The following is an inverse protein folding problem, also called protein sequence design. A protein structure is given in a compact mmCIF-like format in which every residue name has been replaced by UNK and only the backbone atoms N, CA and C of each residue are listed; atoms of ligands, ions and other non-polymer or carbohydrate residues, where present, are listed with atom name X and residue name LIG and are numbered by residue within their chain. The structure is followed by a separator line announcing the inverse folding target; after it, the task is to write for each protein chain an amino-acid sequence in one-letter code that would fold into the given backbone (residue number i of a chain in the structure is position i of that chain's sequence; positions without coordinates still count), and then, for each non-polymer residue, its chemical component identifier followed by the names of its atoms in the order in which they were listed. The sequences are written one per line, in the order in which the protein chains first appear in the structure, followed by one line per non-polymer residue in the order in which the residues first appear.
data_IF_748746897417
#
_entry.id   IF_748746897417
#
_cell.length_a   1.000
_cell.length_b   1.000
_cell.length_c   1.000
_cell.angle_alpha   90.00
_cell.angle_beta   90.00
_cell.angle_gamma   90.00
#
_symmetry.space_group_name_H-M   'P 1'
#
loop_
_entity.id
_entity.type
_entity.pdbx_description
1 polymer ?
#
# COMPACT_ATOMS: atom_id res chain seq x y z
N UNK A 1 5.54 -10.19 15.80
CA UNK A 1 5.25 -9.33 14.55
C UNK A 1 3.50 -9.80 14.93
N UNK A 2 2.47 -8.68 14.26
CA UNK A 2 1.30 -8.89 14.64
C UNK A 2 0.42 -9.14 13.19
N UNK A 3 0.67 -9.27 12.22
CA UNK A 3 0.31 -9.40 11.19
C UNK A 3 0.05 -10.92 10.97
N UNK A 4 1.40 -11.44 11.36
CA UNK A 4 2.03 -12.99 10.65
C UNK A 4 1.74 -12.74 9.38
N UNK A 5 2.18 -12.04 8.59
CA UNK A 5 1.95 -11.66 6.80
C UNK A 5 3.71 -12.29 6.57
N UNK A 6 4.22 -13.28 5.58
CA UNK A 6 5.82 -12.96 5.15
C UNK A 6 5.73 -11.61 4.80
N UNK A 7 7.03 -11.20 5.01
CA UNK A 7 7.70 -10.50 4.58
C UNK A 7 7.61 -9.61 3.36
N UNK A 8 7.54 -11.03 1.74
CA UNK A 8 7.48 -10.65 0.45
C UNK A 8 5.51 -10.58 0.47
N UNK A 9 5.00 -10.74 1.04
CA UNK A 9 3.48 -10.73 0.88
C UNK A 9 3.33 -9.13 1.96
N UNK A 10 3.73 -9.02 2.77
CA UNK A 10 3.44 -7.87 3.78
C UNK A 10 4.02 -6.36 2.70
N UNK A 11 5.28 -6.49 2.65
CA UNK A 11 5.98 -6.04 1.30
C UNK A 11 4.98 -5.51 -0.40
N UNK A 12 4.23 -6.21 -0.52
CA UNK A 12 3.57 -6.76 -1.71
C UNK A 12 2.25 -5.70 -1.53
N UNK A 13 1.29 -6.09 -0.38
CA UNK A 13 0.39 -5.47 0.11
C UNK A 13 0.51 -4.55 0.87
N UNK A 14 1.48 -4.00 0.99
CA UNK A 14 2.11 -2.29 1.41
C UNK A 14 1.93 -1.75 0.19
N UNK A 15 2.78 -1.61 -0.82
CA UNK A 15 2.70 -1.15 -2.29
C UNK A 15 1.71 -1.01 -2.61
N UNK A 16 0.47 -1.81 -2.81
CA UNK A 16 -0.62 -1.57 -3.12
C UNK A 16 -1.42 -0.92 -2.33
N UNK A 17 -1.48 -0.90 -0.95
CA UNK A 17 -2.06 0.23 -0.22
C UNK A 17 -1.46 2.07 -0.20
N UNK A 18 -0.26 1.80 -0.03
CA UNK A 18 0.43 3.07 -0.40
C UNK A 18 1.41 3.86 -1.34
N UNK A 19 1.81 3.05 -2.34
CA UNK A 19 2.43 3.30 -3.14
C UNK A 19 1.78 3.17 -4.84
N UNK A 20 0.60 2.78 -4.35
CA UNK A 20 -0.55 2.34 -6.02
C UNK A 20 -0.63 4.11 -6.71
N UNK A 21 -1.85 3.67 -6.86
CA UNK A 21 -2.28 4.79 -7.78
C UNK A 21 -2.63 6.20 -6.32
N UNK A 22 -2.67 7.28 -6.71
CA UNK A 22 -3.37 8.00 -5.65
C UNK A 22 -4.43 7.89 -5.02
N UNK A 23 -5.62 8.22 -5.86
CA UNK A 23 -6.94 7.51 -5.74
C UNK A 23 -6.92 6.22 -4.80
N UNK A 24 -6.11 5.40 -5.48
CA UNK A 24 -6.47 4.64 -4.33
C UNK A 24 -5.42 4.29 -2.69
N UNK A 25 -5.03 5.23 -3.02
CA UNK A 25 -3.73 5.35 -1.39
C UNK A 25 -4.63 5.28 -0.12
N UNK A 26 -5.10 4.25 0.56
CA UNK A 26 -5.45 4.74 1.79
C UNK A 26 -4.69 4.66 3.34
N UNK A 27 -3.02 4.68 3.10
CA UNK A 27 -2.27 4.35 3.10
C UNK A 27 -1.27 5.86 2.61
N UNK A 28 -0.48 6.33 3.60
CA UNK A 28 0.85 7.23 3.44
C UNK A 28 1.97 6.72 4.15
N UNK A 29 3.00 7.11 3.24
CA UNK A 29 4.42 6.53 3.92
C UNK A 29 5.29 7.54 3.84
N UNK A 30 6.58 7.77 4.82
CA UNK A 30 7.21 8.27 5.17
C UNK A 30 8.80 7.54 4.97
N UNK A 31 9.83 7.91 4.70
CA UNK A 31 9.81 8.72 3.39
C UNK A 31 9.08 8.62 2.36
N UNK A 32 8.78 9.39 1.40
CA UNK A 32 8.24 9.51 0.24
C UNK A 32 8.90 8.98 -1.14
N UNK A 33 9.08 7.57 -1.03
CA UNK A 33 9.34 6.92 -1.91
C UNK A 33 8.80 5.48 -2.43
N UNK A 34 9.41 5.25 -3.47
CA UNK A 34 8.53 3.32 -4.58
C UNK A 34 9.14 2.64 -3.81
N UNK A 35 10.13 2.62 -3.35
CA UNK A 35 10.77 1.20 -2.44
C UNK A 35 10.06 1.31 -1.12
N UNK A 36 10.15 0.16 -0.77
CA UNK A 36 9.78 -0.52 1.05
C UNK A 36 10.47 -1.13 1.48
N UNK A 37 11.50 -0.16 2.46
CA UNK A 37 12.32 -0.71 3.34
C UNK A 37 12.00 -0.74 4.98
N UNK A 38 12.81 -1.69 5.60
CA UNK A 38 12.98 -1.69 6.74
C UNK A 38 12.63 -0.09 7.60
N UNK A 39 11.72 0.16 8.60
CA UNK A 39 11.71 1.75 9.54
C UNK A 39 10.99 2.32 8.43
N UNK A 40 10.39 2.24 7.05
CA UNK A 40 9.55 3.34 7.15
C UNK A 40 8.26 3.25 7.83
N UNK A 41 7.73 4.79 7.72
CA UNK A 41 6.45 4.60 8.49
C UNK A 41 5.05 4.75 7.72
N UNK A 42 3.94 3.92 8.24
CA UNK A 42 2.73 4.19 7.55
C UNK A 42 1.58 4.71 8.29
N UNK A 43 0.88 5.51 7.78
CA UNK A 43 -0.25 6.30 8.45
C UNK A 43 -1.36 5.85 7.43
N UNK A 44 -2.27 5.99 8.39
CA UNK A 44 -4.25 6.42 7.22
C UNK A 44 -3.79 7.54 7.03
N UNK A 45 -4.16 7.49 5.84
CA UNK A 45 -4.41 8.61 4.80
C UNK A 45 -6.15 9.39 4.67
N UNK A 46 -5.91 10.15 6.08
CA UNK A 46 -7.47 11.00 6.29
C UNK A 46 -7.62 11.60 5.09
N UNK A 47 -7.14 12.06 3.98
CA UNK A 47 -7.22 12.47 2.77
C UNK A 47 -7.64 12.32 2.11
N UNK A 48 -7.83 10.65 1.76
CA UNK A 48 -8.36 9.80 1.04
C UNK A 48 -9.78 9.70 0.67
N UNK A 49 -10.09 10.16 -0.95
CA UNK A 49 -11.06 10.71 -1.35
C UNK A 49 -11.83 9.82 -2.90
N UNK A 50 -12.98 9.14 -2.66
CA UNK A 50 -13.32 8.94 -3.91
C UNK A 50 -14.72 9.01 -4.86
N UNK A 51 -14.49 9.13 -5.55
CA UNK A 51 -15.96 9.64 -6.34
C UNK A 51 -16.78 8.26 -6.23
N UNK A 52 -16.31 7.45 -6.32
CA UNK A 52 -16.77 5.81 -5.89
C UNK A 52 -17.35 5.35 -4.61
N UNK A 53 -18.50 4.63 -4.45
CA UNK A 53 -18.86 4.25 -3.13
C UNK A 53 -18.12 3.11 -3.25
N UNK A 54 -17.84 2.09 -3.91
CA UNK A 54 -16.54 0.91 -3.62
C UNK A 54 -15.29 1.52 -4.54
N UNK A 55 -14.61 1.31 -4.05
CA UNK A 55 -13.19 1.23 -4.50
C UNK A 55 -12.20 -0.37 -4.55
N UNK A 56 -11.49 -0.92 -5.59
CA UNK A 56 -11.14 -1.87 -5.13
C UNK A 56 -9.67 -1.27 -5.83
N UNK A 57 -8.89 -1.75 -4.72
CA UNK A 57 -7.25 -1.89 -4.12
C UNK A 57 -6.76 -3.31 -4.61
N UNK A 58 -5.97 -3.26 -5.65
CA UNK A 58 -5.21 -4.47 -6.85
C UNK A 58 -3.94 -4.69 -5.52
N UNK A 59 -4.55 -5.99 -5.32
CA UNK A 59 -3.05 -6.46 -4.65
C UNK A 59 -2.28 -6.65 -5.89
N UNK A 60 -1.12 -6.47 -6.08
CA UNK A 60 -0.35 -7.15 -6.92
C UNK A 60 -0.44 -8.22 -7.61
N UNK A 61 -0.90 -8.44 -8.50
CA UNK A 61 -1.08 -9.44 -9.09
C UNK A 61 0.74 -9.82 -9.76
N UNK A 62 1.18 -9.90 -9.42
CA UNK A 62 2.91 -10.61 -10.58
C UNK A 62 2.77 -11.04 -11.81
N UNK A 63 2.72 -9.89 -12.53
CA UNK A 63 2.74 -10.97 -13.85
C UNK A 63 3.98 -12.02 -13.78
N UNK A 64 3.89 -12.86 -13.72
CA UNK A 64 4.94 -14.19 -14.11
C UNK A 64 5.78 -13.79 -15.45
N UNK A 65 7.18 -12.96 -15.51
CA UNK A 65 7.57 -12.98 -16.04
C UNK A 65 9.47 -11.94 -15.16
#
# INVERSE_FOLDING_TARGET
QETDIPERELVRALQSLACGKPTQRVLTKEPKSKEIENGHVFTVNDQFTSRLHRVKIQTGNSQLD
#
